data_IF_983399010862
#
_entry.id   IF_983399010862
#
_cell.length_a   1.000
_cell.length_b   1.000
_cell.length_c   1.000
_cell.angle_alpha   90.00
_cell.angle_beta   90.00
_cell.angle_gamma   90.00
#
_symmetry.space_group_name_H-M   'P 1'
#
loop_
_entity.id
_entity.type
_entity.pdbx_description
1 polymer ?
#
# COMPACT_ATOMS: atom_id res chain seq x y z
N UNK A 1 2.16 -3.22 24.05
CA UNK A 1 0.72 -3.34 23.57
C UNK A 1 0.42 -2.02 22.81
N UNK A 2 0.64 -0.90 22.65
CA UNK A 2 0.23 0.85 22.15
C UNK A 2 0.68 0.50 20.73
N UNK A 3 1.97 -0.15 20.79
CA UNK A 3 2.57 -0.45 19.05
C UNK A 3 2.08 -1.38 18.16
N UNK A 4 1.40 -2.20 18.86
CA UNK A 4 0.55 -3.63 18.05
C UNK A 4 -0.95 -2.79 18.20
N UNK A 5 -1.61 -1.92 18.90
CA UNK A 5 -2.48 -1.04 18.46
C UNK A 5 -2.43 -0.36 17.49
N UNK A 6 -1.54 0.42 17.31
CA UNK A 6 -1.34 1.90 16.04
C UNK A 6 -1.45 0.82 14.91
N UNK A 7 -0.41 -0.78 14.50
CA UNK A 7 0.03 -1.37 13.70
C UNK A 7 -1.28 -2.12 13.27
N UNK A 8 -2.08 -2.77 14.32
CA UNK A 8 -3.59 -3.66 14.37
C UNK A 8 -4.66 -1.91 13.49
N UNK A 9 -4.76 -1.04 14.18
CA UNK A 9 -5.60 0.19 13.40
C UNK A 9 -5.12 0.63 12.13
N UNK A 10 -4.13 0.59 11.56
CA UNK A 10 -3.63 0.32 10.35
C UNK A 10 -4.12 -0.91 9.33
N UNK A 11 -4.42 -1.76 9.59
CA UNK A 11 -4.82 -2.79 9.16
C UNK A 11 -6.38 -3.16 8.98
N UNK A 12 -6.71 -2.59 9.92
CA UNK A 12 -8.47 -1.79 10.03
C UNK A 12 -8.76 -1.33 8.81
N UNK A 13 -8.03 0.43 8.90
CA UNK A 13 -7.87 0.98 7.59
C UNK A 13 -7.83 0.51 6.32
N UNK A 14 -6.55 -0.60 6.11
CA UNK A 14 -6.13 -0.86 4.84
C UNK A 14 -7.35 -2.27 5.02
N UNK A 15 -7.20 -2.59 5.62
CA UNK A 15 -8.99 -3.85 5.39
C UNK A 15 -10.36 -2.87 4.77
N UNK A 16 -10.81 -2.16 5.04
CA UNK A 16 -11.90 -0.87 5.00
C UNK A 16 -11.24 -0.67 3.53
N UNK A 17 -10.84 -0.41 3.30
CA UNK A 17 -10.46 0.46 1.93
C UNK A 17 -10.96 -1.25 0.75
N UNK A 18 -9.98 -2.09 1.26
CA UNK A 18 -10.50 -3.06 0.23
C UNK A 18 -11.12 -3.79 -0.09
N UNK A 19 -12.48 -3.76 1.63
CA UNK A 19 -13.58 -4.11 1.49
C UNK A 19 -14.36 -3.49 0.51
N UNK A 20 -14.50 -1.87 0.99
CA UNK A 20 -15.25 -1.08 0.15
C UNK A 20 -14.81 -1.05 -0.91
N UNK A 21 -13.55 -1.43 -1.81
CA UNK A 21 -13.25 -1.30 -3.59
C UNK A 21 -13.94 -2.64 -4.17
N UNK A 22 -14.26 -3.48 -3.46
CA UNK A 22 -14.35 -4.55 -3.23
C UNK A 22 -15.95 -4.56 -3.77
N UNK A 23 -17.10 -3.91 -3.08
CA UNK A 23 -18.18 -4.20 -2.89
C UNK A 23 -18.66 -3.08 -4.05
N UNK A 24 -17.67 -1.87 -4.46
CA UNK A 24 -18.20 -1.11 -4.97
C UNK A 24 -18.12 -1.40 -6.64
N UNK A 25 -16.67 -2.15 -6.84
CA UNK A 25 -16.24 -2.63 -8.23
C UNK A 25 -17.17 -3.74 -8.50
N UNK A 26 -17.33 -4.76 -7.53
CA UNK A 26 -18.48 -6.04 -7.71
C UNK A 26 -19.90 -5.43 -8.19
N UNK A 27 -20.43 -4.33 -7.61
CA UNK A 27 -21.80 -3.72 -7.73
C UNK A 27 -21.49 -3.29 -9.24
N UNK A 28 -20.08 -2.38 -9.81
CA UNK A 28 -20.21 -1.84 -11.14
C UNK A 28 -19.76 -2.99 -12.21
N UNK A 29 -19.22 -4.01 -11.87
CA UNK A 29 -18.72 -5.22 -12.81
C UNK A 29 -16.81 -4.31 -13.48
N UNK A 30 -16.70 -3.75 -12.85
CA UNK A 30 -15.22 -2.71 -12.92
C UNK A 30 -14.91 -2.59 -11.98
N UNK A 31 -13.35 -2.54 -12.26
CA UNK A 31 -12.40 -2.21 -11.37
C UNK A 31 -12.50 -1.18 -10.92
N UNK A 32 -13.23 -0.65 -9.71
CA UNK A 32 -12.96 1.29 -9.62
C UNK A 32 -12.16 1.45 -8.83
N UNK A 33 -11.24 2.39 -8.63
CA UNK A 33 -10.95 3.55 -7.61
C UNK A 33 -11.42 4.19 -6.86
N UNK A 34 -12.31 4.14 -6.18
CA UNK A 34 -13.04 5.31 -5.64
C UNK A 34 -12.60 6.34 -4.53
N UNK A 35 -12.65 7.45 -4.48
CA UNK A 35 -12.05 8.51 -3.49
C UNK A 35 -11.48 8.08 -2.40
N UNK A 36 -12.97 7.51 -1.99
CA UNK A 36 -12.56 6.88 -0.24
C UNK A 36 -11.54 5.52 -0.09
N UNK A 37 -11.52 4.85 -0.93
CA UNK A 37 -10.08 3.98 -1.17
C UNK A 37 -9.04 4.82 -0.57
N UNK A 38 -8.51 5.71 -1.57
CA UNK A 38 -7.52 6.90 -1.49
C UNK A 38 -7.40 7.37 0.14
N UNK A 39 -8.16 8.08 0.56
CA UNK A 39 -8.55 8.37 1.77
C UNK A 39 -8.57 7.41 3.17
N UNK A 40 -8.77 6.47 3.15
CA UNK A 40 -8.50 5.34 4.24
C UNK A 40 -7.09 4.60 3.94
N UNK A 41 -6.39 4.82 2.62
CA UNK A 41 -4.90 4.08 2.19
C UNK A 41 -4.44 5.16 2.90
N UNK A 42 -4.03 6.56 2.74
CA UNK A 42 -3.36 7.42 3.05
C UNK A 42 -3.44 7.58 4.85
N UNK A 43 -5.10 7.37 5.44
CA UNK A 43 -4.89 7.05 7.26
C UNK A 43 -3.67 5.86 7.55
N UNK A 44 -4.05 5.02 6.64
CA UNK A 44 -3.52 3.45 7.11
C UNK A 44 -1.88 3.55 6.88
N UNK A 45 -1.60 4.16 6.22
CA UNK A 45 -0.19 4.47 5.64
C UNK A 45 0.81 5.64 6.65
N UNK A 46 -0.15 6.30 7.14
CA UNK A 46 0.52 7.69 8.01
C UNK A 46 0.76 6.68 9.66
N UNK A 47 -0.42 5.70 9.94
CA UNK A 47 -0.64 4.86 11.23
C UNK A 47 0.65 3.89 11.13
N UNK A 48 0.49 2.92 9.79
CA UNK A 48 1.47 1.84 9.44
C UNK A 48 2.98 2.80 9.09
N UNK A 49 3.00 4.04 8.83
CA UNK A 49 4.86 4.70 9.30
C UNK A 49 5.07 4.56 10.36
N UNK A 50 4.37 5.77 11.49
CA UNK A 50 4.45 5.63 12.78
C UNK A 50 5.08 4.07 13.04
N UNK A 51 3.72 3.18 13.14
CA UNK A 51 4.26 1.72 13.26
C UNK A 51 5.74 1.07 12.98
N UNK A 52 6.00 1.31 11.94
CA UNK A 52 7.63 0.99 11.30
C UNK A 52 8.86 1.53 12.01
N UNK A 53 8.34 3.11 12.59
CA UNK A 53 9.13 3.81 12.88
C UNK A 53 9.63 2.90 14.59
N UNK A 54 8.24 2.85 15.35
CA UNK A 54 8.35 2.27 16.58
C UNK A 54 8.69 0.57 16.47
N UNK A 55 8.59 -0.13 15.44
CA UNK A 55 9.15 -1.25 15.34
C UNK A 55 11.28 -1.50 14.82
N UNK A 56 11.45 0.04 14.80
CA UNK A 56 12.65 0.17 14.30
C UNK A 56 12.86 -1.25 12.20
N UNK A 57 11.48 -0.73 11.95
CA UNK A 57 11.81 -1.45 10.95
C UNK A 57 11.49 -1.00 9.57
N UNK A 58 12.77 -0.64 8.81
CA UNK A 58 12.88 0.43 7.43
C UNK A 58 12.46 -0.02 6.25
N UNK A 59 11.89 -1.36 6.29
CA UNK A 59 11.34 -2.29 5.10
C UNK A 59 9.82 -1.71 5.29
N UNK A 60 8.99 -1.65 6.21
CA UNK A 60 7.81 -1.10 6.65
C UNK A 60 7.83 0.66 5.75
N UNK A 61 8.97 1.54 6.67
CA UNK A 61 9.13 2.60 6.84
C UNK A 61 9.26 3.50 5.03
N UNK A 62 9.97 2.50 4.69
CA UNK A 62 10.68 2.72 2.99
C UNK A 62 9.12 2.36 2.17
N UNK A 63 8.34 1.34 2.27
CA UNK A 63 7.24 0.90 1.68
C UNK A 63 6.26 1.89 1.91
N UNK A 64 5.79 2.40 3.18
CA UNK A 64 5.13 3.57 3.58
C UNK A 64 5.21 4.54 2.95
N UNK A 65 6.14 5.16 3.23
CA UNK A 65 6.77 6.73 2.43
C UNK A 65 6.87 6.60 1.16
N UNK A 66 7.01 5.96 0.24
CA UNK A 66 6.42 5.89 -1.02
C UNK A 66 5.07 5.59 -1.31
N UNK A 67 4.36 5.07 -0.58
CA UNK A 67 2.81 4.74 -0.98
C UNK A 67 2.15 5.93 -0.44
N UNK A 68 2.47 6.53 0.87
CA UNK A 68 1.73 8.07 1.28
C UNK A 68 1.62 8.72 -0.03
N UNK A 69 2.83 9.35 -0.61
CA UNK A 69 2.77 10.26 -1.48
C UNK A 69 2.01 9.95 -2.57
N UNK A 70 1.80 8.52 -3.58
CA UNK A 70 1.10 8.27 -4.51
C UNK A 70 -0.66 8.49 -4.16
N UNK A 71 -0.58 8.28 -2.28
CA UNK A 71 -2.32 8.18 -1.88
C UNK A 71 -2.94 9.74 -2.13
N UNK A 72 -1.62 10.84 -1.53
CA UNK A 72 -1.93 12.15 -1.50
C UNK A 72 -2.21 12.53 -3.46
N UNK A 73 -0.97 12.33 -4.00
CA UNK A 73 -1.65 12.59 -5.62
C UNK A 73 -2.58 12.50 -6.20
N UNK A 74 -3.08 10.80 -6.04
CA UNK A 74 -4.28 10.28 -6.28
C UNK A 74 -5.25 10.97 -5.73
N UNK A 75 -5.46 11.62 -4.74
CA UNK A 75 -6.34 12.18 -4.38
C UNK A 75 -6.70 13.66 -4.54
N UNK A 76 -5.58 14.10 -4.87
CA UNK A 76 -5.27 15.67 -6.13
C UNK A 76 -6.10 15.79 -7.09
N UNK A 77 -5.23 14.35 -7.42
CA UNK A 77 -5.95 13.98 -8.76
C UNK A 77 -7.17 14.53 -9.14
N UNK A 78 -8.39 13.88 -8.22
CA UNK A 78 -9.16 13.38 -7.73
C UNK A 78 -10.45 14.91 -7.06
N UNK A 79 -9.53 15.75 -7.18
CA UNK A 79 -10.12 17.31 -6.43
C UNK A 79 -10.24 17.07 -4.88
N UNK A 80 -10.38 15.69 -4.16
CA UNK A 80 -11.02 15.57 -2.85
C UNK A 80 -9.60 16.35 -1.90
N UNK A 81 -8.14 16.14 -1.98
CA UNK A 81 -7.42 16.64 -1.50
C UNK A 81 -7.43 17.70 -0.66
N UNK A 82 -7.71 18.77 -1.87
CA UNK A 82 -8.17 20.35 -1.32
C UNK A 82 -9.70 20.66 -0.40
N UNK A 83 -10.28 19.63 -0.01
CA UNK A 83 -11.55 19.62 0.82
C UNK A 83 -11.24 19.21 1.90
N UNK A 84 -9.33 18.58 2.20
CA UNK A 84 -9.29 18.46 3.54
C UNK A 84 -8.64 19.48 4.18
N UNK A 85 -8.70 19.65 5.36
CA UNK A 85 -8.63 20.98 6.23
C UNK A 85 -6.98 21.30 6.38
N UNK A 86 -6.41 22.47 6.09
CA UNK A 86 -4.83 22.94 5.97
C UNK A 86 -4.18 22.19 6.61
N UNK A 87 -4.51 22.65 8.35
CA UNK A 87 -4.01 21.77 9.31
C UNK A 87 -3.98 20.39 9.45
N UNK A 88 -5.00 19.76 8.72
CA UNK A 88 -4.67 18.14 8.43
C UNK A 88 -3.63 18.14 7.18
N UNK A 89 -3.63 18.63 6.37
CA UNK A 89 -2.68 18.17 5.30
C UNK A 89 -1.44 18.98 5.18
N UNK A 90 -1.00 19.47 6.45
CA UNK A 90 0.11 20.05 7.17
C UNK A 90 0.56 19.13 8.30
N UNK A 91 0.39 18.32 9.02
CA UNK A 91 0.09 17.14 9.52
C UNK A 91 0.91 15.94 8.33
N UNK A 92 -0.49 16.05 7.70
CA UNK A 92 0.02 14.72 6.96
C UNK A 92 1.28 14.52 5.82
N UNK A 93 1.36 15.75 5.15
CA UNK A 93 2.60 16.06 4.25
C UNK A 93 4.12 16.12 5.15
N UNK A 94 3.95 16.79 6.20
CA UNK A 94 4.91 17.02 7.57
C UNK A 94 5.23 16.09 8.06
N UNK A 95 4.73 14.87 8.43
CA UNK A 95 4.94 13.61 9.72
C UNK A 95 6.06 12.98 8.70
N UNK A 96 6.21 12.88 7.61
CA UNK A 96 7.27 12.11 6.70
C UNK A 96 8.63 12.58 6.19
N UNK A 97 7.91 14.17 6.39
CA UNK A 97 9.23 14.88 6.28
C UNK A 97 10.13 15.12 7.42
N UNK A 98 9.33 15.68 8.25
CA UNK A 98 9.85 15.90 9.50
C UNK A 98 10.79 13.85 10.19
N UNK A 99 10.52 13.02 10.06
CA UNK A 99 11.05 11.90 10.42
C UNK A 99 12.34 12.19 9.45
N UNK A 100 12.30 12.41 8.04
CA UNK A 100 13.39 12.30 7.28
C UNK A 100 14.50 13.36 7.72
N UNK A 101 13.53 14.30 8.21
CA UNK A 101 14.78 15.42 8.91
C UNK A 101 15.10 14.87 9.96
N UNK A 102 14.90 14.37 11.49
CA UNK A 102 15.16 14.05 12.48
C UNK A 102 16.17 12.91 12.04
N UNK A 103 16.09 12.16 11.07
CA UNK A 103 17.02 10.74 11.04
C UNK A 103 18.19 11.54 10.66
N UNK A 104 18.29 12.59 9.44
CA UNK A 104 19.31 13.36 9.14
C UNK A 104 20.35 14.01 9.99
N UNK A 105 19.72 14.51 10.90
CA UNK A 105 20.60 15.10 11.87
C UNK A 105 21.15 14.22 13.08
N UNK A 106 20.71 13.15 13.06
CA UNK A 106 21.79 11.71 13.63
C UNK A 106 21.46 10.51 12.64
N UNK A 107 22.15 10.78 11.81
CA UNK A 107 22.27 9.58 10.53
C UNK A 107 23.10 8.26 11.06
N UNK A 108 24.59 8.44 12.24
CA UNK A 108 25.00 7.48 12.71
C UNK A 108 24.13 6.21 13.36
N UNK A 109 23.19 7.11 13.98
CA UNK A 109 22.29 6.78 15.18
C UNK A 109 21.32 6.05 14.22
N UNK A 110 20.79 6.65 12.73
CA UNK A 110 19.58 5.16 12.22
C UNK A 110 20.00 4.85 11.72
N UNK A 111 21.31 4.99 10.75
CA UNK A 111 21.89 3.46 10.38
C UNK A 111 22.25 2.62 11.38
N UNK A 112 22.93 2.65 12.30
CA UNK A 112 22.87 1.86 13.60
C UNK A 112 21.14 0.89 14.08
N UNK A 113 20.43 1.91 14.17
CA UNK A 113 19.08 1.73 14.91
C UNK A 113 18.22 0.87 13.60
N UNK A 114 18.03 1.04 12.14
CA UNK A 114 17.46 0.72 11.47
C UNK A 114 18.22 -0.09 10.01
N UNK A 115 19.47 0.40 9.95
CA UNK A 115 20.31 -0.46 8.53
C UNK A 115 21.27 -1.98 9.54
N UNK A 116 21.81 -1.25 10.39
CA UNK A 116 22.35 -2.78 11.37
C UNK A 116 21.95 -3.24 12.50
N UNK A 117 20.77 -3.10 12.92
CA UNK A 117 19.76 -3.70 13.73
C UNK A 117 20.22 -5.49 13.86
N UNK A 118 20.52 -5.94 15.15
CA UNK A 118 21.02 -7.13 15.53
C UNK A 118 19.87 -7.60 15.44
N UNK A 119 18.26 -7.27 15.50
CA UNK A 119 16.74 -7.75 15.09
C UNK A 119 16.54 -8.26 13.76
N UNK A 120 17.31 -7.59 12.66
CA UNK A 120 16.76 -7.48 11.13
C UNK A 120 18.60 -7.50 10.75
N UNK A 121 18.63 -8.55 10.41
CA UNK A 121 19.86 -8.48 9.50
C UNK A 121 19.86 -8.14 8.12
N UNK A 122 20.92 -7.72 8.18
CA UNK A 122 21.01 -6.95 6.40
C UNK A 122 20.21 -7.76 5.11
N UNK A 123 19.86 -9.01 4.85
CA UNK A 123 19.72 -9.69 4.30
C UNK A 123 18.51 -9.75 4.13
N UNK A 124 17.82 -10.02 5.50
CA UNK A 124 16.41 -9.90 5.27
C UNK A 124 15.91 -8.55 5.71
N UNK A 125 16.26 -7.53 5.79
CA UNK A 125 16.38 -6.07 5.56
C UNK A 125 16.02 -5.69 4.18
N UNK A 126 16.92 -6.24 3.24
CA UNK A 126 17.17 -6.00 2.10
C UNK A 126 15.66 -6.78 1.58
N UNK A 127 15.94 -7.80 1.58
CA UNK A 127 14.67 -8.80 1.19
C UNK A 127 13.50 -8.02 1.55
N UNK A 128 12.96 -7.65 2.96
CA UNK A 128 11.76 -7.70 3.10
C UNK A 128 11.73 -5.49 2.21
N UNK A 129 12.48 -4.69 2.47
CA UNK A 129 12.22 -3.55 1.37
C UNK A 129 12.38 -3.76 -0.27
N UNK A 130 12.81 -4.82 -0.86
CA UNK A 130 12.76 -5.00 -2.18
C UNK A 130 11.13 -5.59 -1.86
N UNK A 131 10.53 -6.60 -1.14
CA UNK A 131 9.04 -6.61 -1.22
C UNK A 131 7.98 -5.38 -1.13
N UNK A 132 8.31 -4.64 -0.28
CA UNK A 132 7.83 -3.43 0.13
C UNK A 132 8.15 -2.18 -1.26
N UNK A 133 9.03 -2.23 -2.10
CA UNK A 133 9.41 -1.87 -3.24
C UNK A 133 8.47 -2.37 -4.46
N UNK A 134 8.16 -3.88 -4.79
CA UNK A 134 7.53 -4.59 -5.50
C UNK A 134 6.50 -4.26 -5.47
N UNK A 135 5.42 -4.19 -4.08
CA UNK A 135 4.23 -3.91 -3.71
C UNK A 135 3.62 -2.72 -3.62
N UNK A 136 4.69 -1.55 -3.78
CA UNK A 136 4.63 -0.36 -4.29
C UNK A 136 5.06 0.08 -6.13
N UNK A 137 5.01 -0.79 -6.57
CA UNK A 137 4.98 -0.42 -8.11
C UNK A 137 3.54 -1.17 -8.55
N UNK A 138 3.32 -1.47 -8.03
CA UNK A 138 1.49 -1.74 -8.69
C UNK A 138 0.79 -0.16 -8.51
N UNK A 139 1.30 0.52 -7.68
CA UNK A 139 0.33 1.81 -7.60
C UNK A 139 1.37 3.36 -8.88
N UNK A 140 2.47 2.79 -9.28
CA UNK A 140 3.22 3.45 -10.41
C UNK A 140 3.03 2.74 -11.61
N UNK A 141 2.71 1.23 -11.78
CA UNK A 141 1.48 0.99 -13.25
C UNK A 141 0.50 1.12 -12.95
N UNK A 142 -0.07 1.47 -11.85
CA UNK A 142 -1.51 2.16 -12.33
C UNK A 142 -1.61 3.72 -13.08
N UNK A 143 -0.83 4.28 -12.60
CA UNK A 143 -0.84 5.72 -12.59
C UNK A 143 0.21 5.54 -14.32
N UNK A 144 0.50 4.98 -14.30
CA UNK A 144 1.26 4.76 -15.76
C UNK A 144 -0.13 4.24 -17.06
N UNK A 145 -0.96 3.26 -16.79
CA UNK A 145 -1.80 2.74 -17.15
C UNK A 145 -2.68 3.77 -17.58
N UNK A 146 -3.36 4.46 -16.03
CA UNK A 146 -4.89 5.37 -16.24
C UNK A 146 -4.67 6.66 -16.63
N UNK A 147 -3.09 7.14 -16.67
CA UNK A 147 -3.11 8.06 -17.41
C UNK A 147 -2.88 8.02 -18.70
N UNK A 148 -2.52 6.63 -19.34
CA UNK A 148 -2.54 6.35 -20.85
C UNK A 148 -4.15 6.23 -21.51
N UNK A 149 -5.10 6.34 -20.34
CA UNK A 149 -6.29 5.77 -20.61
C UNK A 149 -7.77 6.74 -20.40
N UNK A 150 -6.82 8.08 -19.46
CA UNK A 150 -8.04 9.18 -19.21
C UNK A 150 -8.98 8.44 -17.80
N UNK A 151 -8.65 7.19 -16.82
CA UNK A 151 -9.73 6.65 -16.47
C UNK A 151 -9.04 6.51 -15.45
N UNK A 152 -9.26 5.85 -13.93
CA UNK A 152 -8.61 5.52 -12.95
C UNK A 152 -9.30 3.90 -12.43
N UNK A 153 -8.60 3.22 -13.03
CA UNK A 153 -8.74 1.87 -13.14
C UNK A 153 -7.78 1.13 -12.40
N UNK A 154 -7.61 0.03 -12.17
CA UNK A 154 -7.03 -1.01 -11.71
C UNK A 154 -6.78 -2.48 -12.45
N UNK A 155 -5.74 -1.87 -13.48
CA UNK A 155 -5.43 -3.22 -14.24
C UNK A 155 -5.05 -4.83 -14.00
N UNK A 156 -4.97 -5.48 -14.24
CA UNK A 156 -4.29 -6.86 -14.21
C UNK A 156 -3.35 -6.77 -13.51
N UNK A 157 -2.16 -6.11 -14.32
CA UNK A 157 -0.79 -5.82 -13.74
C UNK A 157 -0.93 -5.50 -12.47
N UNK A 158 -1.66 -4.81 -11.71
CA UNK A 158 -1.53 -3.76 -10.17
C UNK A 158 -1.83 -5.36 -9.52
N UNK A 159 -2.60 -6.10 -10.01
CA UNK A 159 -3.17 -7.23 -9.26
C UNK A 159 -1.82 -8.41 -9.16
N UNK A 160 -1.65 -8.30 -10.28
CA UNK A 160 -0.37 -9.91 -10.43
C UNK A 160 1.16 -9.21 -9.52
N UNK A 161 1.50 -7.83 -9.52
CA UNK A 161 2.24 -7.11 -8.77
C UNK A 161 1.97 -7.45 -7.41
N UNK A 162 0.74 -6.71 -7.08
CA UNK A 162 0.48 -7.09 -5.64
C UNK A 162 0.59 -8.39 -4.73
N UNK A 163 0.35 -9.52 -5.59
CA UNK A 163 0.43 -10.62 -5.18
C UNK A 163 2.12 -11.13 -4.86
N UNK A 164 2.55 -10.96 -6.33
CA UNK A 164 4.44 -10.95 -6.08
C UNK A 164 4.61 -9.92 -4.68
N UNK A 165 4.41 -9.15 -4.39
CA UNK A 165 4.90 -7.87 -3.42
C UNK A 165 4.19 -8.40 -2.32
N UNK A 166 3.27 -8.76 -1.99
CA UNK A 166 2.53 -9.13 -0.86
C UNK A 166 3.29 -10.77 -0.56
N UNK A 167 2.97 -11.88 -1.50
CA UNK A 167 4.51 -12.76 -0.89
C UNK A 167 5.24 -12.78 -0.08
N UNK A 168 5.77 -11.57 -0.71
CA UNK A 168 7.64 -11.68 -0.14
C UNK A 168 7.35 -10.86 0.91
N UNK A 169 6.45 -10.12 1.36
CA UNK A 169 6.18 -9.12 2.82
C UNK A 169 5.73 -10.15 3.70
N UNK A 170 4.40 -11.57 3.05
CA UNK A 170 4.40 -12.48 4.12
C UNK A 170 5.29 -13.25 4.59
N UNK A 171 6.52 -13.71 3.83
CA UNK A 171 7.91 -14.36 3.98
C UNK A 171 8.27 -13.43 5.30
N UNK A 172 8.89 -12.45 4.75
CA UNK A 172 9.38 -10.92 5.80
C UNK A 172 8.77 -11.41 6.95
N UNK A 173 7.26 -11.29 7.16
CA UNK A 173 6.42 -10.86 8.33
C UNK A 173 6.55 -12.18 9.46
N UNK A 174 6.94 -13.54 8.35
CA UNK A 174 7.03 -14.71 9.11
C UNK A 174 8.28 -14.68 9.92
N UNK A 175 9.37 -14.47 8.80
CA UNK A 175 10.88 -14.24 10.08
C UNK A 175 10.91 -13.57 10.78
N UNK A 176 10.03 -12.33 10.72
CA UNK A 176 10.19 -11.39 11.54
C UNK A 176 9.51 -11.49 12.85
N UNK A 177 8.43 -12.43 12.64
CA UNK A 177 7.59 -12.54 13.85
C UNK A 177 6.58 -11.78 13.63
N UNK A 178 6.23 -10.98 13.17
CA UNK A 178 5.58 -9.58 13.06
C UNK A 178 3.95 -9.94 12.82
N UNK A 179 3.32 -9.94 13.36
CA UNK A 179 1.82 -10.57 13.56
C UNK A 179 0.76 -9.63 12.08
N UNK A 180 1.35 -8.12 12.71
CA UNK A 180 0.73 -7.33 12.42
C UNK A 180 1.06 -7.14 10.74
N UNK A 181 1.97 -7.62 10.02
CA UNK A 181 2.43 -7.41 9.01
C UNK A 181 1.60 -8.65 8.24
N UNK A 182 0.94 -9.60 8.83
CA UNK A 182 0.69 -10.87 8.48
C UNK A 182 -0.64 -10.52 8.13
N UNK A 183 -1.65 -10.45 9.44
CA UNK A 183 -2.90 -9.97 9.50
C UNK A 183 -3.59 -8.91 8.28
N UNK A 184 -2.77 -8.00 7.74
CA UNK A 184 -2.72 -6.95 6.25
C UNK A 184 -2.57 -7.72 5.25
N UNK A 185 -1.57 -8.35 5.09
CA UNK A 185 -1.17 -9.15 3.84
C UNK A 185 -1.70 -10.19 3.64
N UNK A 186 -2.44 -11.10 4.54
CA UNK A 186 -2.88 -12.29 4.13
C UNK A 186 -4.53 -12.52 3.51
N UNK A 187 -5.00 -11.63 4.18
CA UNK A 187 -6.40 -11.22 3.50
C UNK A 187 -5.88 -10.66 2.03
N UNK A 188 -5.04 -9.37 1.94
CA UNK A 188 -5.41 -8.88 1.46
C UNK A 188 -4.60 -9.75 -0.25
N UNK A 189 -4.02 -10.38 0.01
CA UNK A 189 -3.49 -11.44 -1.33
C UNK A 189 -4.79 -12.20 -1.92
N UNK A 190 -5.78 -12.96 -0.88
CA UNK A 190 -6.95 -13.17 -1.20
C UNK A 190 -7.70 -12.70 -2.10
N UNK A 191 -7.66 -11.29 -1.78
CA UNK A 191 -8.70 -9.80 -2.74
C UNK A 191 -7.55 -10.07 -3.96
N UNK A 192 -6.20 -9.93 -3.82
CA UNK A 192 -5.67 -9.47 -5.34
C UNK A 192 -5.75 -10.70 -6.31
N UNK A 193 -5.87 -12.30 -5.69
CA UNK A 193 -6.05 -13.14 -6.56
C UNK A 193 -7.43 -13.09 -7.47
N UNK A 194 -8.35 -12.86 -6.09
CA UNK A 194 -10.00 -13.16 -6.79
C UNK A 194 -9.71 -11.63 -7.77
N UNK A 195 -9.59 -10.88 -7.78
CA UNK A 195 -9.83 -9.76 -8.92
C UNK A 195 -8.29 -10.38 -10.13
N UNK A 196 -7.13 -11.20 -10.01
CA UNK A 196 -7.03 -11.59 -11.24
C UNK A 196 -8.04 -12.16 -12.10
N UNK A 197 -8.41 -13.15 -11.22
CA UNK A 197 -9.89 -14.61 -11.82
C UNK A 197 -10.80 -13.67 -12.01
N UNK A 198 -11.38 -12.74 -11.89
CA UNK A 198 -12.75 -11.79 -12.01
C UNK A 198 -11.95 -11.07 -13.49
N UNK A 199 -10.57 -10.78 -13.62
CA UNK A 199 -9.78 -10.00 -15.00
C UNK A 199 -10.24 -10.95 -16.36
N UNK A 200 -9.87 -12.40 -15.93
CA UNK A 200 -9.50 -13.50 -16.88
C UNK A 200 -11.28 -14.15 -17.51
N UNK A 201 -11.82 -13.70 -16.29
CA UNK A 201 -13.16 -14.18 -16.71
C UNK A 201 -13.96 -13.13 -17.33
N UNK A 202 -13.78 -11.84 -16.86
CA UNK A 202 -14.56 -11.13 -17.78
C UNK A 202 -14.20 -10.60 -19.25
N UNK A 203 -12.62 -10.94 -19.31
CA UNK A 203 -11.90 -10.54 -20.28
C UNK A 203 -12.44 -12.24 -21.84
N UNK A 204 -12.51 -13.30 -20.74
CA UNK A 204 -13.41 -14.49 -21.94
C UNK A 204 -14.90 -13.93 -22.25
N UNK A 205 -15.86 -13.07 -21.47
CA UNK A 205 -16.95 -12.68 -21.48
C UNK A 205 -17.05 -11.91 -23.10
N UNK A 206 -16.44 -10.99 -22.86
CA UNK A 206 -16.08 -9.70 -23.91
C UNK A 206 -15.53 -10.42 -25.16
N UNK A 207 -14.92 -10.85 -25.08
CA UNK A 207 -14.23 -11.96 -26.75
C UNK A 207 -15.41 -13.21 -27.28
N UNK A 208 -16.24 -13.55 -26.32
CA UNK A 208 -17.24 -14.28 -26.52
C UNK A 208 -18.24 -13.46 -27.71
N UNK A 209 -19.32 -12.07 -27.60
CA UNK A 209 -20.19 -11.62 -27.67
C UNK A 209 -19.24 -10.90 -28.71
N UNK A 210 -17.93 -10.29 -29.19
CA UNK A 210 -17.15 -10.37 -30.19
C UNK A 210 -17.65 -10.88 -31.31
N UNK A 211 -17.59 -12.45 -31.38
CA UNK A 211 -17.68 -13.53 -31.98
C UNK A 211 -19.05 -13.77 -32.55
N UNK A 212 -20.14 -13.50 -31.85
CA UNK A 212 -21.25 -13.40 -32.07
C UNK A 212 -22.26 -12.50 -33.12
N UNK A 213 -21.15 -11.63 -33.62
CA UNK A 213 -21.52 -10.44 -34.14
C UNK A 213 -21.29 -10.45 -35.70
#
# INVERSE_FOLDING_TARGET
>A
MLIYAIGLTAQIFFGARTLIQWVMSERARKSLSPSIFWILSMVASWLFFIYGWMREDFAIILGQLISYYIYIWNLDAKGVWRKIPIELRIILVGTPVAAIVLASGDAATFVATFLKNSRVPLWLLVFGSLGQMIFTLRFVYQLIYSYRRKESLLPIGFWIISVTGSAAIIVYGIIRRDPVLLVGQIPGMVTYIRNIILHKNNYGKVKQNDIQI
#
